data_IF_451886919193
#
_entry.id   IF_451886919193
#
_cell.length_a   1.000
_cell.length_b   1.000
_cell.length_c   1.000
_cell.angle_alpha   90.00
_cell.angle_beta   90.00
_cell.angle_gamma   90.00
#
_symmetry.space_group_name_H-M   'P 1'
#
loop_
_entity.id
_entity.type
_entity.pdbx_description
1 polymer ?
#
# COMPACT_ATOMS: atom_id res chain seq x y z
N UNK A 1 -29.33 12.88 -6.52
CA UNK A 1 -30.43 11.83 -6.34
C UNK A 1 -30.08 10.67 -5.95
N UNK A 2 -30.50 10.28 -4.86
CA UNK A 2 -30.15 8.79 -4.23
C UNK A 2 -30.85 8.09 -4.64
N UNK A 3 -31.02 7.16 -5.81
CA UNK A 3 -31.82 6.03 -5.96
C UNK A 3 -32.14 5.16 -4.77
N UNK A 4 -32.65 4.39 -3.94
CA UNK A 4 -32.69 3.37 -3.43
C UNK A 4 -32.71 1.88 -3.92
N UNK A 5 -32.07 1.26 -3.85
CA UNK A 5 -32.04 0.07 -4.58
C UNK A 5 -33.28 -1.16 -4.34
N UNK A 6 -33.94 -1.66 -4.81
CA UNK A 6 -34.75 -2.14 -4.72
C UNK A 6 -34.63 -3.35 -3.92
N UNK A 7 -36.18 -3.92 -2.90
CA UNK A 7 -35.28 -5.21 -2.80
C UNK A 7 -34.81 -6.32 -3.04
N UNK A 8 -35.33 -6.60 -4.57
CA UNK A 8 -34.40 -7.97 -5.86
C UNK A 8 -32.64 -7.32 -5.88
N UNK A 9 -32.91 -6.04 -5.94
CA UNK A 9 -31.47 -5.27 -6.52
C UNK A 9 -30.44 -5.58 -5.19
N UNK A 10 -30.65 -5.38 -3.88
CA UNK A 10 -30.50 -5.90 -2.64
C UNK A 10 -30.11 -7.22 -2.22
N UNK A 11 -31.47 -8.01 -2.56
CA UNK A 11 -30.99 -9.42 -2.60
C UNK A 11 -30.29 -9.96 -4.17
N UNK A 12 -30.10 -9.24 -4.85
CA UNK A 12 -29.61 -9.89 -6.22
C UNK A 12 -27.65 -9.52 -5.43
N UNK A 13 -27.70 -8.54 -4.60
CA UNK A 13 -26.25 -8.32 -3.93
C UNK A 13 -25.82 -9.05 -2.59
N UNK A 14 -26.81 -10.00 -2.58
CA UNK A 14 -27.10 -10.87 -1.33
C UNK A 14 -27.32 -12.21 -1.59
N UNK A 15 -27.19 -12.38 -3.22
CA UNK A 15 -27.63 -13.62 -3.49
C UNK A 15 -25.99 -14.67 -3.17
N UNK A 16 -26.50 -15.70 -2.49
CA UNK A 16 -25.19 -16.92 -2.55
C UNK A 16 -24.48 -16.80 -4.34
N UNK A 17 -23.58 -16.81 -4.16
CA UNK A 17 -22.64 -15.88 -5.24
C UNK A 17 -21.33 -16.75 -5.03
N UNK A 18 -20.73 -18.02 -5.20
CA UNK A 18 -19.27 -18.68 -5.39
C UNK A 18 -18.88 -17.34 -6.96
N UNK A 19 -19.16 -15.91 -6.12
CA UNK A 19 -17.84 -15.48 -7.05
C UNK A 19 -16.41 -15.83 -7.46
N UNK A 20 -15.80 -15.90 -8.73
CA UNK A 20 -14.51 -15.85 -9.10
C UNK A 20 -13.73 -14.43 -8.61
N UNK A 21 -12.58 -14.20 -7.73
CA UNK A 21 -12.08 -12.85 -7.06
C UNK A 21 -11.24 -12.47 -8.35
N UNK A 22 -11.40 -12.67 -9.46
CA UNK A 22 -10.93 -11.90 -10.79
C UNK A 22 -12.02 -11.17 -11.33
N UNK A 23 -13.02 -11.53 -11.61
CA UNK A 23 -14.05 -11.03 -11.21
C UNK A 23 -14.59 -9.48 -10.78
N UNK A 24 -14.12 -9.59 -9.47
CA UNK A 24 -14.70 -8.66 -8.87
C UNK A 24 -13.53 -7.16 -8.62
N UNK A 25 -11.87 -7.61 -9.12
CA UNK A 25 -11.62 -6.44 -9.30
C UNK A 25 -10.42 -6.91 -10.32
N UNK A 26 -9.99 -6.08 -11.50
CA UNK A 26 -8.93 -6.36 -12.25
C UNK A 26 -7.53 -6.06 -11.24
N UNK A 27 -7.42 -5.60 -9.99
CA UNK A 27 -6.62 -5.31 -9.36
C UNK A 27 -5.85 -6.62 -8.16
N UNK A 28 -7.15 -7.11 -8.36
CA UNK A 28 -6.38 -8.50 -7.47
C UNK A 28 -5.47 -9.53 -7.83
N UNK A 29 -4.21 -9.43 -7.63
CA UNK A 29 -3.21 -10.37 -8.34
C UNK A 29 -2.94 -11.63 -6.88
N UNK A 30 -3.03 -12.60 -7.24
CA UNK A 30 -2.79 -13.71 -5.93
C UNK A 30 -1.48 -13.81 -5.65
N UNK A 31 -0.09 -13.12 -5.76
CA UNK A 31 0.90 -13.41 -5.23
C UNK A 31 1.88 -12.00 -4.82
N UNK A 32 2.80 -12.54 -4.09
CA UNK A 32 3.02 -11.71 -3.41
C UNK A 32 4.35 -10.59 -4.71
N UNK A 33 4.25 -9.53 -4.33
CA UNK A 33 5.27 -8.65 -5.12
C UNK A 33 6.87 -8.40 -4.72
N UNK A 34 7.32 -9.01 -5.14
CA UNK A 34 9.09 -9.52 -4.68
C UNK A 34 9.99 -9.16 -6.04
N UNK A 35 11.34 -7.67 -5.57
CA UNK A 35 11.91 -7.34 -6.75
C UNK A 35 11.27 -6.80 -7.86
N UNK A 36 9.96 -6.39 -8.11
CA UNK A 36 9.38 -5.82 -9.12
C UNK A 36 8.46 -6.80 -9.70
N UNK A 37 8.24 -7.89 -9.93
CA UNK A 37 8.18 -8.93 -9.96
C UNK A 37 6.65 -9.50 -9.01
N UNK A 38 5.51 -10.13 -9.54
CA UNK A 38 4.50 -11.75 -8.66
C UNK A 38 5.46 -12.49 -8.97
N UNK A 39 5.24 -13.08 -7.43
CA UNK A 39 5.78 -14.61 -7.53
C UNK A 39 5.19 -14.95 -6.47
N UNK A 40 5.04 -16.43 -6.68
CA UNK A 40 4.22 -17.78 -5.61
C UNK A 40 5.33 -18.29 -4.57
N UNK A 41 4.82 -18.52 -3.24
CA UNK A 41 5.73 -19.23 -2.17
C UNK A 41 6.91 -19.97 -2.82
N UNK A 42 7.97 -19.81 -2.59
CA UNK A 42 8.86 -20.59 -2.81
C UNK A 42 9.03 -22.51 -2.38
N UNK A 43 8.27 -22.81 -1.20
CA UNK A 43 7.59 -24.09 -0.68
C UNK A 43 6.39 -24.20 -1.74
N UNK A 44 5.83 -23.69 -2.44
CA UNK A 44 4.65 -23.16 -2.86
C UNK A 44 3.52 -23.51 -1.96
N UNK A 45 3.59 -23.52 -0.58
CA UNK A 45 2.29 -23.17 0.11
C UNK A 45 1.60 -21.89 -0.24
N UNK A 46 0.54 -22.05 0.53
CA UNK A 46 -0.84 -21.13 0.06
C UNK A 46 -1.24 -21.13 1.27
N UNK A 47 -2.49 -20.35 1.65
CA UNK A 47 -3.01 -19.76 2.42
C UNK A 47 -5.26 -18.85 2.34
N UNK A 48 -5.69 -19.87 2.76
CA UNK A 48 -6.89 -19.17 1.87
C UNK A 48 -7.31 -17.97 3.02
N UNK A 49 -7.79 -16.66 2.11
CA UNK A 49 -8.61 -16.04 2.42
C UNK A 49 -10.26 -16.06 2.24
N UNK A 50 -11.16 -15.61 3.16
CA UNK A 50 -12.58 -15.79 3.29
C UNK A 50 -13.12 -14.50 3.14
N UNK A 51 -14.30 -14.74 2.50
CA UNK A 51 -15.24 -13.52 3.04
C UNK A 51 -15.60 -13.26 4.53
N UNK A 52 -15.85 -12.82 5.29
CA UNK A 52 -16.43 -12.65 6.74
C UNK A 52 -17.15 -12.65 7.24
N UNK A 53 -18.52 -12.51 6.21
CA UNK A 53 -19.37 -12.13 6.10
C UNK A 53 -20.56 -13.35 5.66
N UNK A 54 -19.83 -13.94 5.71
CA UNK A 54 -20.46 -15.67 4.80
C UNK A 54 -19.70 -16.35 4.75
N UNK A 55 -18.35 -17.05 5.05
CA UNK A 55 -17.62 -17.89 4.98
C UNK A 55 -16.78 -18.26 3.80
N UNK A 56 -17.68 -17.53 2.48
CA UNK A 56 -17.35 -17.92 1.07
C UNK A 56 -15.61 -17.78 1.12
N UNK A 57 -15.24 -18.75 0.24
CA UNK A 57 -13.54 -18.94 -0.25
C UNK A 57 -13.40 -17.84 -1.06
N UNK A 58 -12.79 -16.55 -0.80
CA UNK A 58 -12.28 -15.71 -1.88
C UNK A 58 -11.37 -15.98 -2.76
N UNK A 59 -9.95 -16.24 -2.03
CA UNK A 59 -9.02 -16.50 -3.17
C UNK A 59 -7.34 -16.58 -2.00
N UNK A 60 -7.15 -17.75 -2.48
CA UNK A 60 -5.09 -18.58 -2.44
C UNK A 60 -4.26 -17.51 -2.48
N UNK A 61 -3.63 -17.60 -1.17
CA UNK A 61 -2.05 -16.07 -1.92
C UNK A 61 -1.22 -17.13 -1.00
N UNK A 62 0.15 -16.78 -1.59
CA UNK A 62 1.44 -17.20 -0.88
C UNK A 62 1.48 -17.22 0.44
N UNK A 63 1.68 -18.59 1.07
CA UNK A 63 2.44 -18.36 2.50
C UNK A 63 3.87 -18.86 2.49
N UNK A 64 4.03 -17.71 3.09
CA UNK A 64 6.08 -17.07 2.34
C UNK A 64 6.79 -17.23 3.87
N UNK A 65 7.83 -17.84 3.33
CA UNK A 65 8.48 -18.49 4.45
C UNK A 65 9.60 -17.63 4.94
N UNK A 66 10.71 -18.00 5.54
CA UNK A 66 11.75 -17.33 6.04
C UNK A 66 13.14 -17.12 5.10
N UNK A 67 12.74 -18.27 4.06
CA UNK A 67 13.85 -17.94 2.65
C UNK A 67 13.05 -17.18 2.00
N UNK A 68 12.02 -16.73 1.36
CA UNK A 68 11.09 -16.05 0.58
C UNK A 68 11.61 -14.61 0.95
N UNK A 69 11.53 -14.45 2.32
CA UNK A 69 11.51 -13.05 3.08
C UNK A 69 13.16 -12.75 2.90
N UNK A 70 13.92 -13.63 3.02
CA UNK A 70 15.55 -13.50 2.72
C UNK A 70 15.90 -13.02 1.58
N UNK A 71 14.81 -13.67 0.59
CA UNK A 71 14.75 -13.24 -1.02
C UNK A 71 14.79 -11.40 -1.45
N UNK A 72 13.38 -10.90 -0.74
CA UNK A 72 12.66 -10.24 -0.74
C UNK A 72 13.78 -9.04 0.19
N UNK A 73 14.11 -9.23 1.31
CA UNK A 73 15.11 -8.81 2.04
C UNK A 73 16.63 -8.17 1.01
N UNK A 74 16.87 -8.93 0.62
CA UNK A 74 18.29 -9.15 -0.73
C UNK A 74 17.95 -7.99 -1.15
N UNK A 75 16.56 -7.67 -1.85
CA UNK A 75 16.38 -7.37 -3.41
C UNK A 75 16.46 -5.70 -2.77
N UNK A 76 15.43 -5.90 -1.98
CA UNK A 76 15.32 -4.22 -1.05
C UNK A 76 16.62 -3.62 -0.42
N UNK A 77 17.66 -4.55 -0.10
CA UNK A 77 18.95 -4.34 0.25
C UNK A 77 19.79 -3.44 -1.09
N UNK A 78 19.77 -4.53 -2.22
CA UNK A 78 20.43 -3.95 -3.28
C UNK A 78 19.75 -2.88 -4.54
N UNK A 79 18.17 -2.56 -3.95
CA UNK A 79 16.98 -1.77 -4.64
C UNK A 79 17.73 0.11 -3.99
N UNK A 80 17.88 -0.18 -2.41
CA UNK A 80 18.49 0.77 -2.19
C UNK A 80 19.16 1.62 -2.13
N UNK A 81 20.12 1.31 -2.46
CA UNK A 81 21.61 1.47 -3.06
C UNK A 81 21.63 2.82 -4.15
N UNK A 82 20.54 2.50 -5.42
CA UNK A 82 20.62 2.92 -6.35
C UNK A 82 19.02 4.21 -5.92
N UNK A 83 17.91 3.93 -4.83
CA UNK A 83 17.54 4.53 -4.80
C UNK A 83 17.56 5.90 -3.92
N UNK A 84 18.30 5.66 -2.89
CA UNK A 84 19.00 6.65 -1.94
C UNK A 84 19.24 7.56 -2.22
N UNK A 85 19.99 7.18 -4.10
CA UNK A 85 20.77 8.53 -5.06
C UNK A 85 19.50 9.46 -5.18
N UNK A 86 17.99 9.18 -5.45
CA UNK A 86 17.39 9.14 -6.26
C UNK A 86 16.94 10.89 -5.47
N UNK A 87 16.90 11.86 -5.99
CA UNK A 87 16.48 13.44 -5.22
C UNK A 87 14.82 13.15 -5.13
N UNK A 88 14.91 14.37 -4.05
CA UNK A 88 13.38 14.21 -2.93
C UNK A 88 12.34 14.92 -4.17
N UNK A 89 12.45 15.49 -5.22
CA UNK A 89 11.87 15.65 -6.27
C UNK A 89 11.05 14.58 -7.04
N UNK A 90 12.20 13.51 -7.41
CA UNK A 90 12.03 12.21 -8.41
C UNK A 90 10.78 11.21 -7.39
N UNK A 91 11.42 11.26 -6.06
CA UNK A 91 10.72 10.53 -4.89
C UNK A 91 9.60 10.93 -5.03
N UNK A 92 8.94 12.16 -4.90
CA UNK A 92 7.81 13.31 -4.64
C UNK A 92 7.15 12.81 -5.84
N UNK A 93 7.71 13.19 -7.52
CA UNK A 93 7.07 12.70 -8.10
C UNK A 93 6.65 11.05 -8.34
N UNK A 94 6.97 10.40 -7.94
CA UNK A 94 6.93 8.57 -8.06
C UNK A 94 5.23 8.82 -6.90
N UNK A 95 5.46 8.85 -5.82
CA UNK A 95 4.38 9.25 -4.71
C UNK A 95 3.22 9.47 -5.34
N UNK A 96 3.26 10.57 -5.54
CA UNK A 96 2.12 11.66 -6.09
C UNK A 96 1.65 10.69 -7.18
N UNK A 97 2.65 10.06 -8.38
CA UNK A 97 1.36 9.18 -9.27
C UNK A 97 0.97 7.78 -8.54
N UNK A 98 1.18 7.68 -7.38
CA UNK A 98 0.80 6.44 -6.63
C UNK A 98 -0.60 6.82 -6.30
N UNK A 99 -0.18 8.16 -5.47
CA UNK A 99 -1.31 8.73 -5.22
C UNK A 99 -2.57 8.84 -6.10
N UNK A 100 -2.37 9.21 -7.39
CA UNK A 100 -3.59 9.27 -8.14
C UNK A 100 -3.97 8.05 -8.78
N UNK A 101 -3.20 6.90 -9.38
CA UNK A 101 -3.63 5.70 -9.45
C UNK A 101 -4.67 5.45 -8.28
N UNK A 102 -4.25 5.69 -7.08
CA UNK A 102 -4.96 5.11 -6.27
C UNK A 102 -6.29 5.81 -5.49
N UNK A 103 -6.25 7.32 -6.50
CA UNK A 103 -7.38 7.74 -6.67
C UNK A 103 -8.40 7.42 -7.50
N UNK A 104 -7.85 7.14 -8.56
CA UNK A 104 -8.47 6.26 -9.77
C UNK A 104 -9.69 5.16 -9.62
N UNK A 105 -8.72 4.23 -9.06
CA UNK A 105 -9.60 3.20 -8.22
C UNK A 105 -9.96 3.13 -6.86
N UNK A 106 -10.27 3.97 -6.39
CA UNK A 106 -10.82 4.16 -4.96
C UNK A 106 -12.17 3.18 -4.70
N UNK A 107 -13.04 3.24 -5.93
CA UNK A 107 -13.98 2.58 -5.42
C UNK A 107 -14.00 1.00 -5.38
N UNK A 108 -12.99 0.45 -6.37
CA UNK A 108 -12.36 -0.99 -6.14
C UNK A 108 -11.57 -1.38 -5.42
N UNK A 109 -10.86 -0.53 -4.67
CA UNK A 109 -10.16 -0.82 -3.79
C UNK A 109 -10.68 -0.80 -2.26
N UNK A 110 -11.99 -0.11 -2.05
CA UNK A 110 -12.72 0.17 -1.37
C UNK A 110 -13.95 -1.57 -1.08
N UNK A 111 -14.06 -1.89 -2.64
CA UNK A 111 -14.78 -3.58 -2.45
C UNK A 111 -13.79 -4.55 -2.11
N UNK A 112 -12.90 -4.04 -2.25
CA UNK A 112 -11.58 -5.15 -1.96
C UNK A 112 -11.36 -5.26 -0.62
N UNK A 113 -11.27 -4.05 0.33
CA UNK A 113 -11.12 -4.32 1.78
C UNK A 113 -12.67 -4.48 2.59
N UNK A 114 -13.38 -3.97 1.70
CA UNK A 114 -14.98 -4.93 2.29
C UNK A 114 -14.76 -6.02 2.27
N UNK A 115 -14.70 -6.92 1.34
CA UNK A 115 -14.47 -8.31 0.91
C UNK A 115 -13.95 -8.88 1.74
N UNK A 116 -12.61 -8.46 2.28
CA UNK A 116 -11.50 -9.01 2.80
C UNK A 116 -11.73 -8.88 4.41
N UNK A 117 -12.31 -7.80 5.06
CA UNK A 117 -12.38 -7.40 5.80
C UNK A 117 -13.49 -7.09 6.47
N UNK A 118 -14.80 -7.45 5.66
CA UNK A 118 -16.11 -6.88 6.25
C UNK A 118 -16.61 -5.70 6.81
N UNK A 119 -16.01 -4.86 6.49
CA UNK A 119 -16.25 -2.76 6.64
C UNK A 119 -17.56 -2.73 5.87
N UNK A 120 -18.47 -1.97 6.04
CA UNK A 120 -19.40 -0.95 5.31
C UNK A 120 -18.56 -0.61 4.49
N UNK A 121 -19.01 -0.50 2.63
CA UNK A 121 -18.40 0.19 2.48
C UNK A 121 -18.25 1.72 1.89
N UNK A 122 -18.91 2.46 2.69
CA UNK A 122 -19.12 3.96 2.92
C UNK A 122 -17.52 4.12 4.07
N UNK A 123 -17.48 3.52 5.13
CA UNK A 123 -16.10 3.22 6.19
C UNK A 123 -15.30 2.88 5.19
N UNK A 124 -14.87 1.55 4.61
CA UNK A 124 -13.93 1.40 3.66
C UNK A 124 -13.46 2.51 2.62
N UNK A 125 -14.55 3.16 2.08
CA UNK A 125 -14.29 4.70 1.08
C UNK A 125 -13.32 5.70 2.22
N UNK A 126 -13.73 5.62 3.17
CA UNK A 126 -13.36 6.75 3.78
C UNK A 126 -11.70 6.37 4.00
N UNK A 127 -11.38 4.40 4.69
CA UNK A 127 -10.27 4.61 5.15
C UNK A 127 -9.19 4.82 3.64
N UNK A 128 -9.67 4.11 2.09
CA UNK A 128 -8.83 4.79 1.06
C UNK A 128 -8.64 5.75 1.28
N UNK A 129 -9.83 6.99 1.19
CA UNK A 129 -9.06 8.57 1.14
C UNK A 129 -8.04 8.53 1.91
N UNK A 130 -8.27 8.23 3.53
CA UNK A 130 -7.40 8.34 4.85
C UNK A 130 -5.76 7.87 4.29
N UNK A 131 -5.46 6.88 3.78
CA UNK A 131 -4.63 6.20 3.67
C UNK A 131 -4.33 6.92 2.42
N UNK A 132 -4.39 6.79 1.79
CA UNK A 132 -4.17 7.93 0.37
C UNK A 132 -3.36 9.04 0.68
N UNK A 133 -4.19 9.87 1.28
CA UNK A 133 -3.91 11.37 2.31
C UNK A 133 -2.22 10.64 2.13
N UNK A 134 -1.83 9.90 3.10
CA UNK A 134 -0.53 9.97 3.43
C UNK A 134 0.10 9.85 2.27
N UNK A 135 0.43 9.31 1.09
CA UNK A 135 1.02 9.12 0.04
C UNK A 135 0.76 10.81 -0.52
N UNK A 136 0.29 11.05 -0.72
CA UNK A 136 0.21 13.00 -1.15
C UNK A 136 1.50 13.66 0.25
N UNK A 137 0.94 13.78 1.29
CA UNK A 137 1.85 14.20 2.24
C UNK A 137 3.31 14.17 2.19
N UNK A 138 3.79 12.78 2.09
CA UNK A 138 4.94 12.13 2.01
C UNK A 138 5.34 12.75 0.53
N UNK A 139 4.62 12.39 0.07
CA UNK A 139 5.45 12.71 -1.56
C UNK A 139 5.25 14.45 -1.37
N UNK A 140 4.93 15.42 -0.77
CA UNK A 140 5.60 16.61 -0.57
C UNK A 140 6.86 16.94 0.72
N UNK A 141 6.89 15.99 1.84
CA UNK A 141 8.12 15.68 2.83
C UNK A 141 9.09 15.49 2.33
N UNK A 142 9.44 14.80 1.17
CA UNK A 142 10.23 13.96 0.74
C UNK A 142 11.12 15.25 0.37
N UNK A 143 10.91 16.29 0.13
CA UNK A 143 11.33 17.45 -0.61
C UNK A 143 11.78 18.41 0.81
N UNK A 144 11.42 17.99 1.77
CA UNK A 144 12.02 18.88 2.96
C UNK A 144 12.52 18.21 3.93
N UNK A 145 13.92 17.20 3.77
CA UNK A 145 14.82 16.88 4.56
C UNK A 145 15.55 17.73 4.80
N UNK A 146 15.19 18.87 5.66
CA UNK A 146 16.34 19.81 6.21
C UNK A 146 17.66 19.12 6.90
N UNK A 147 18.82 19.16 6.82
CA UNK A 147 19.50 19.67 7.75
C UNK A 147 19.79 20.71 8.72
N UNK A 148 21.01 20.76 9.60
CA UNK A 148 20.99 21.78 10.30
C UNK A 148 22.87 22.19 10.52
N UNK A 149 22.74 23.57 10.82
CA UNK A 149 24.07 24.32 10.28
C UNK A 149 24.18 24.66 12.07
N UNK A 150 25.63 24.15 12.56
CA UNK A 150 25.86 24.14 14.34
C UNK A 150 26.83 25.46 13.76
N UNK A 151 27.05 26.69 14.42
CA UNK A 151 28.06 27.52 14.67
C UNK A 151 28.87 26.65 15.84
N UNK A 152 30.28 26.73 15.03
CA UNK A 152 31.08 26.50 16.46
C UNK A 152 31.41 27.28 16.67
N UNK A 153 31.39 28.31 18.06
CA UNK A 153 31.96 29.16 19.03
C UNK A 153 33.42 29.17 19.21
N UNK A 154 34.30 29.97 18.52
CA UNK A 154 35.33 30.06 18.78
C UNK A 154 35.70 30.74 19.72
N UNK A 155 35.95 30.27 21.20
CA UNK A 155 36.52 31.26 21.99
C UNK A 155 37.81 31.60 21.95
N UNK A 156 37.78 32.63 21.72
CA UNK A 156 38.33 34.13 21.46
C UNK A 156 40.39 33.70 22.34
N UNK A 157 41.13 33.56 21.55
CA UNK A 157 42.18 33.83 21.60
C UNK A 157 42.54 35.18 22.28
N UNK A 158 42.65 35.50 23.88
CA UNK A 158 43.75 36.68 24.59
C UNK A 158 44.17 35.96 25.50
N UNK A 159 45.22 35.56 25.21
CA UNK A 159 46.69 35.58 26.42
C UNK A 159 47.46 36.46 25.50
N UNK A 160 47.58 37.41 25.24
CA UNK A 160 49.19 38.10 25.33
C UNK A 160 49.04 38.81 26.82
N UNK A 161 49.54 38.31 27.57
CA UNK A 161 50.92 38.62 28.66
C UNK A 161 52.40 38.27 28.46
N UNK A 162 52.95 39.83 28.78
CA UNK A 162 54.07 40.33 28.58
C UNK A 162 55.09 39.57 29.07
#
# INVERSE_FOLDING_TARGET
MNRILSKSEYLFLHSKHTYSVRQISTLIEPKAFVNGSWVSSNSGAVFSVHDPSNGSHLIDVPDMDEHDTTKAILAASRAFKSWKETTGKERSQILRRFFNVCQEHQEELARILTLEQGKPLPEAKGEIVYGNSYLEWFSEEARRGYGDVSIERLSRIHKVQM
#
